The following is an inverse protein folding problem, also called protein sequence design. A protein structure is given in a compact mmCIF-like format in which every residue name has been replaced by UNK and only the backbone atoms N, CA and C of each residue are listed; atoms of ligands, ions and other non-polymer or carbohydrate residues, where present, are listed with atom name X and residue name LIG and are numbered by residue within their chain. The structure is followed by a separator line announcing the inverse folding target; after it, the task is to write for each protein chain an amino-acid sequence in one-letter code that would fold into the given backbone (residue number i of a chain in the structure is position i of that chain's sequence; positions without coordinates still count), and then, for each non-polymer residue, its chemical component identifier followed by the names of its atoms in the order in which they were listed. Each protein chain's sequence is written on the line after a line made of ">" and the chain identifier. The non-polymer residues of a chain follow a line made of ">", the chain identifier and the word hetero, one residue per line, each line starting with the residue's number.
data_IF_556412620995
#
_entry.id   IF_556412620995
#
_cell.length_a   1.000
_cell.length_b   1.000
_cell.length_c   1.000
_cell.angle_alpha   90.00
_cell.angle_beta   90.00
_cell.angle_gamma   90.00
#
_symmetry.space_group_name_H-M   'P 1'
#
loop_
_entity.id
_entity.type
_entity.pdbx_description
1 polymer ?
#
# COMPACT_ATOMS: atom_id res chain seq x y z
N UNK A 1 44.70 -38.14 -34.96
CA UNK A 1 43.88 -36.71 -35.32
C UNK A 1 44.33 -36.14 -34.08
N UNK A 2 44.82 -35.10 -33.63
CA UNK A 2 44.47 -34.51 -31.89
C UNK A 2 42.93 -34.01 -31.99
N UNK A 3 42.82 -34.08 -30.67
CA UNK A 3 41.65 -33.75 -30.61
C UNK A 3 41.25 -31.90 -30.69
N UNK A 4 39.78 -31.28 -31.49
CA UNK A 4 39.92 -30.24 -31.87
C UNK A 4 40.11 -29.69 -30.32
N UNK A 5 40.60 -28.25 -29.99
CA UNK A 5 40.75 -27.45 -28.72
C UNK A 5 39.32 -26.90 -28.49
N UNK A 6 38.92 -26.43 -27.50
CA UNK A 6 38.13 -25.20 -27.64
C UNK A 6 37.92 -24.35 -27.87
N UNK A 7 39.04 -23.53 -28.65
CA UNK A 7 39.07 -22.31 -29.50
C UNK A 7 38.34 -22.87 -30.85
N UNK A 8 38.59 -24.20 -31.30
CA UNK A 8 38.69 -24.48 -32.43
C UNK A 8 36.79 -24.77 -32.71
N UNK A 9 36.74 -25.30 -31.51
CA UNK A 9 35.23 -25.74 -31.04
C UNK A 9 34.22 -23.90 -31.38
N UNK A 10 34.42 -23.49 -30.35
CA UNK A 10 34.18 -21.86 -30.34
C UNK A 10 33.81 -21.16 -31.76
N UNK A 11 34.99 -21.06 -32.74
CA UNK A 11 35.22 -20.47 -34.13
C UNK A 11 33.93 -21.39 -34.75
N UNK A 12 34.32 -23.34 -34.86
CA UNK A 12 32.85 -23.26 -35.71
C UNK A 12 31.45 -23.16 -34.73
N UNK A 13 31.46 -22.57 -33.64
CA UNK A 13 29.98 -22.24 -33.22
C UNK A 13 30.34 -20.70 -33.73
N UNK A 14 30.73 -19.98 -34.65
CA UNK A 14 30.41 -18.89 -35.04
C UNK A 14 30.94 -17.89 -33.87
N UNK A 15 31.81 -18.01 -32.53
CA UNK A 15 32.45 -17.13 -31.82
C UNK A 15 33.68 -16.82 -32.49
N UNK A 16 34.06 -15.35 -32.31
CA UNK A 16 35.19 -15.02 -32.51
C UNK A 16 36.16 -14.86 -30.67
N UNK A 17 37.05 -15.53 -31.14
CA UNK A 17 37.89 -15.81 -29.95
C UNK A 17 39.06 -15.18 -30.10
N UNK A 18 39.37 -14.03 -29.07
CA UNK A 18 40.59 -13.50 -29.32
C UNK A 18 40.13 -11.73 -29.28
N UNK A 19 40.59 -11.25 -28.99
CA UNK A 19 41.20 -9.46 -28.64
C UNK A 19 41.33 -8.94 -30.12
N UNK A 20 41.54 -9.57 -31.18
CA UNK A 20 42.16 -8.55 -32.32
C UNK A 20 41.72 -7.83 -33.16
N UNK A 21 39.96 -8.35 -32.99
CA UNK A 21 39.16 -8.13 -34.02
C UNK A 21 37.99 -7.14 -32.79
N UNK A 22 38.22 -7.51 -31.79
CA UNK A 22 37.48 -5.78 -31.32
C UNK A 22 38.00 -4.61 -31.67
N UNK A 23 36.91 -4.22 -32.26
CA UNK A 23 36.82 -2.56 -32.90
C UNK A 23 36.71 -1.76 -31.91
N UNK A 24 37.90 -0.77 -31.54
CA UNK A 24 38.04 0.37 -30.41
C UNK A 24 36.51 0.96 -30.36
N UNK A 25 35.70 1.16 -29.08
CA UNK A 25 34.62 1.95 -29.41
C UNK A 25 34.68 3.07 -30.23
N UNK A 26 33.15 3.32 -31.24
CA UNK A 26 33.79 4.43 -31.81
C UNK A 26 34.03 5.81 -30.84
N UNK A 27 34.55 6.37 -31.77
CA UNK A 27 35.27 7.30 -31.26
C UNK A 27 33.47 8.46 -31.15
N UNK A 28 33.47 9.15 -29.60
CA UNK A 28 31.90 9.90 -29.38
C UNK A 28 31.84 10.91 -30.27
N UNK A 29 30.60 11.16 -31.07
CA UNK A 29 30.25 11.75 -31.74
C UNK A 29 30.61 13.07 -31.42
N UNK A 30 31.18 14.39 -32.22
CA UNK A 30 31.71 15.33 -31.70
C UNK A 30 30.10 15.93 -31.75
N UNK A 31 29.72 17.17 -30.68
CA UNK A 31 28.63 18.02 -29.89
C UNK A 31 27.18 17.32 -30.15
N UNK A 32 27.18 16.09 -29.17
CA UNK A 32 26.12 16.00 -27.81
C UNK A 32 25.57 17.19 -27.37
N UNK A 33 24.63 17.72 -27.43
CA UNK A 33 23.92 18.62 -26.06
C UNK A 33 24.75 18.04 -25.26
N UNK A 34 25.64 19.11 -23.97
CA UNK A 34 25.56 18.35 -22.91
C UNK A 34 25.22 17.90 -21.81
N UNK A 35 25.02 16.59 -21.57
CA UNK A 35 24.43 15.93 -20.52
C UNK A 35 22.84 16.89 -19.42
N UNK A 36 23.93 18.06 -18.92
CA UNK A 36 23.34 18.85 -18.05
C UNK A 36 22.44 19.39 -18.68
N UNK A 37 22.50 20.02 -20.26
CA UNK A 37 21.32 20.41 -21.04
C UNK A 37 20.15 19.88 -21.21
N UNK A 38 20.51 18.62 -21.32
CA UNK A 38 19.44 17.30 -22.16
C UNK A 38 18.14 16.90 -20.57
N UNK A 39 18.92 16.79 -20.01
CA UNK A 39 18.45 16.69 -18.61
C UNK A 39 18.03 17.88 -17.42
N UNK A 40 18.27 19.23 -18.10
CA UNK A 40 18.17 20.15 -17.14
C UNK A 40 18.99 19.86 -15.88
N UNK A 41 20.09 19.43 -15.67
CA UNK A 41 20.75 18.77 -14.49
C UNK A 41 22.01 19.81 -14.14
N UNK A 42 21.89 19.69 -12.47
CA UNK A 42 23.37 20.36 -12.40
C UNK A 42 24.25 19.70 -11.91
N UNK A 43 25.93 19.59 -11.81
CA UNK A 43 26.83 18.96 -11.44
C UNK A 43 27.08 18.95 -9.76
N UNK A 44 26.79 17.83 -9.21
CA UNK A 44 27.19 18.82 -7.98
C UNK A 44 28.32 17.47 -7.21
N UNK A 45 29.13 18.35 -6.56
CA UNK A 45 30.67 17.89 -6.44
C UNK A 45 30.59 17.13 -4.61
N UNK A 46 30.78 16.16 -4.54
CA UNK A 46 31.05 15.53 -3.25
C UNK A 46 32.45 15.36 -2.82
N UNK A 47 32.62 14.39 -1.34
CA UNK A 47 34.13 13.99 -1.36
C UNK A 47 34.39 12.63 -1.85
N UNK A 48 33.52 12.06 -2.71
CA UNK A 48 34.13 10.80 -3.58
C UNK A 48 33.43 11.04 -4.57
N UNK A 49 33.70 12.52 -5.53
CA UNK A 49 33.61 12.60 -6.74
C UNK A 49 32.23 13.52 -6.93
N UNK A 50 31.50 13.81 -8.04
CA UNK A 50 30.70 14.48 -8.84
C UNK A 50 28.98 13.41 -9.08
N UNK A 51 28.05 14.28 -9.15
CA UNK A 51 27.07 13.39 -9.53
C UNK A 51 26.10 14.00 -10.30
N UNK A 52 25.30 13.80 -11.17
CA UNK A 52 24.12 15.00 -11.84
C UNK A 52 23.24 14.81 -10.98
N UNK A 53 22.60 16.20 -10.52
CA UNK A 53 21.20 16.17 -9.94
C UNK A 53 20.54 17.31 -10.88
N UNK A 54 19.18 16.63 -10.83
CA UNK A 54 17.88 17.49 -11.65
C UNK A 54 17.13 18.06 -9.82
N UNK A 55 16.80 19.22 -10.05
CA UNK A 55 16.17 19.65 -8.86
C UNK A 55 14.95 20.22 -9.73
N UNK A 56 13.58 19.64 -9.26
CA UNK A 56 12.66 20.91 -9.14
C UNK A 56 11.62 20.92 -7.81
N UNK A 57 10.92 22.61 -7.65
CA UNK A 57 10.17 22.93 -6.77
C UNK A 57 9.02 23.05 -6.82
N UNK A 58 7.87 22.09 -6.24
CA UNK A 58 6.84 22.74 -6.46
C UNK A 58 5.98 23.21 -5.27
N UNK A 59 5.54 24.33 -5.71
CA UNK A 59 4.61 25.58 -4.36
C UNK A 59 3.89 24.66 -3.54
N UNK A 60 3.51 24.80 -2.48
CA UNK A 60 2.56 24.69 -1.12
C UNK A 60 1.25 24.31 -2.00
N UNK A 61 0.91 25.19 -3.01
CA UNK A 61 -0.48 25.16 -3.63
C UNK A 61 -0.81 24.19 -4.69
N UNK A 62 0.01 23.25 -5.10
CA UNK A 62 0.46 22.59 -6.09
C UNK A 62 -0.56 21.44 -5.88
N UNK A 63 -1.05 20.87 -6.91
CA UNK A 63 -2.06 19.70 -6.49
C UNK A 63 -1.69 18.75 -7.81
N UNK A 64 -1.50 17.43 -7.76
CA UNK A 64 -1.28 16.22 -8.23
C UNK A 64 -3.17 15.93 -8.56
N UNK A 65 -3.62 16.44 -9.23
CA UNK A 65 -5.09 16.17 -9.37
C UNK A 65 -5.55 16.78 -8.47
N UNK A 66 -6.73 15.71 -7.77
CA UNK A 66 -7.93 15.93 -6.62
C UNK A 66 -6.69 16.31 -5.21
N UNK A 67 -5.48 15.92 -5.11
CA UNK A 67 -5.04 16.01 -3.60
C UNK A 67 -3.90 16.74 -3.93
N UNK A 68 -3.63 17.69 -3.04
CA UNK A 68 -2.34 18.92 -2.94
C UNK A 68 -1.13 17.82 -2.54
N UNK A 69 0.00 18.31 -2.60
CA UNK A 69 1.23 17.80 -1.99
C UNK A 69 1.09 18.14 -0.37
N UNK A 70 0.76 19.59 -0.41
CA UNK A 70 1.18 19.06 0.97
C UNK A 70 -0.29 19.30 2.16
N UNK A 71 0.38 17.94 3.10
CA UNK A 71 -1.44 17.94 4.01
C UNK A 71 -0.87 18.75 5.60
N UNK A 72 -1.87 19.44 5.96
CA UNK A 72 -1.90 19.78 7.27
C UNK A 72 -2.42 18.70 8.45
N UNK A 73 -2.85 17.92 7.62
CA UNK A 73 -3.32 16.65 8.47
C UNK A 73 -2.71 16.06 9.15
N UNK A 74 -3.28 15.78 11.02
CA UNK A 74 -2.33 15.01 11.88
C UNK A 74 -2.14 13.55 11.19
N UNK A 75 -1.39 13.08 11.78
CA UNK A 75 -0.30 11.98 11.17
C UNK A 75 -0.59 11.02 12.13
N UNK A 76 -1.43 10.89 13.38
CA UNK A 76 -1.85 10.05 14.39
C UNK A 76 -2.12 8.62 14.03
N UNK A 77 -3.23 9.27 13.46
CA UNK A 77 -3.76 7.75 13.06
C UNK A 77 -2.78 7.17 11.53
N UNK A 78 -2.41 7.69 10.83
CA UNK A 78 -1.33 7.15 9.54
C UNK A 78 -0.30 6.51 10.76
N UNK A 79 0.69 6.85 12.45
CA UNK A 79 1.23 6.70 13.19
C UNK A 79 0.89 5.21 13.69
N UNK A 80 -0.52 5.12 13.92
CA UNK A 80 -0.88 3.82 14.58
C UNK A 80 -0.87 2.74 13.91
N UNK A 81 -1.76 3.35 12.49
CA UNK A 81 -2.09 1.79 11.30
C UNK A 81 0.05 1.15 11.05
N UNK A 82 0.76 2.20 11.13
CA UNK A 82 2.10 1.89 10.59
C UNK A 82 2.90 1.44 11.81
N UNK A 83 2.21 1.51 13.13
CA UNK A 83 2.73 0.62 14.27
C UNK A 83 3.91 1.49 14.75
N UNK A 84 4.73 2.96 14.30
CA UNK A 84 5.58 3.54 14.50
C UNK A 84 5.15 5.17 15.09
N UNK A 85 4.96 4.93 16.51
CA UNK A 85 4.60 6.28 17.08
C UNK A 85 5.63 7.42 17.24
N UNK A 86 6.63 7.55 16.49
CA UNK A 86 7.62 8.50 16.25
C UNK A 86 6.66 9.12 14.79
N UNK A 87 5.81 8.74 14.05
CA UNK A 87 4.59 9.64 13.19
C UNK A 87 4.26 10.19 13.76
N UNK A 88 3.67 10.07 14.66
CA UNK A 88 2.21 10.87 15.54
C UNK A 88 2.10 12.49 15.44
N UNK A 89 3.48 12.86 15.75
CA UNK A 89 3.60 14.54 15.30
C UNK A 89 4.92 14.61 15.07
N UNK A 90 5.45 14.15 14.09
CA UNK A 90 6.43 14.48 12.99
C UNK A 90 6.01 15.88 12.10
N UNK A 91 6.92 16.27 11.68
CA UNK A 91 6.32 17.65 11.02
C UNK A 91 6.72 17.10 9.50
N UNK A 92 6.01 17.31 8.48
CA UNK A 92 5.70 16.82 7.07
C UNK A 92 7.81 17.39 6.73
N UNK A 93 8.07 17.99 7.01
CA UNK A 93 10.04 18.30 6.62
C UNK A 93 11.02 17.39 6.99
N UNK A 94 10.10 16.18 7.78
CA UNK A 94 11.17 15.28 8.42
C UNK A 94 10.88 14.07 7.59
N UNK A 95 10.00 14.06 6.48
CA UNK A 95 9.80 13.02 5.65
C UNK A 95 10.59 13.29 4.70
N UNK A 96 11.00 12.27 4.22
CA UNK A 96 11.55 11.71 2.50
C UNK A 96 10.94 11.07 1.76
N UNK A 97 9.95 11.80 0.75
CA UNK A 97 9.55 10.65 -0.43
C UNK A 97 10.24 9.84 -1.53
N UNK A 98 10.62 8.75 -1.56
CA UNK A 98 11.89 8.10 -1.90
C UNK A 98 11.63 7.14 -3.09
N UNK A 99 11.80 7.07 -4.70
CA UNK A 99 11.75 5.93 -5.45
C UNK A 99 12.83 5.94 -6.13
N UNK A 100 13.42 5.00 -7.00
CA UNK A 100 14.80 4.81 -7.75
C UNK A 100 14.04 3.86 -8.74
N UNK A 101 15.03 3.94 -9.70
CA UNK A 101 15.33 3.34 -11.36
C UNK A 101 16.11 2.49 -10.68
N UNK A 102 16.62 1.10 -11.49
CA UNK A 102 17.24 0.00 -11.22
C UNK A 102 17.62 -0.51 -12.23
N UNK A 103 18.76 -0.82 -12.28
CA UNK A 103 19.41 -1.63 -13.59
C UNK A 103 19.26 -2.58 -14.21
N UNK A 104 18.00 -3.16 -12.98
CA UNK A 104 17.02 -4.62 -13.40
C UNK A 104 16.19 -5.23 -12.56
N UNK A 105 15.20 -5.77 -12.35
CA UNK A 105 14.15 -6.42 -12.02
C UNK A 105 14.41 -7.04 -10.59
N UNK A 106 15.55 -7.90 -10.26
CA UNK A 106 15.74 -9.05 -9.65
C UNK A 106 16.84 -8.42 -8.57
N UNK A 107 16.52 -7.99 -7.54
CA UNK A 107 16.88 -7.50 -6.32
C UNK A 107 17.93 -8.74 -6.15
N UNK A 108 19.53 -8.16 -6.19
CA UNK A 108 21.07 -8.90 -5.79
C UNK A 108 22.14 -7.55 -5.70
N UNK A 109 23.20 -8.37 -5.38
CA UNK A 109 24.31 -7.19 -5.26
C UNK A 109 24.67 -6.82 -6.32
N UNK A 110 23.82 -7.75 -8.02
CA UNK A 110 24.57 -6.74 -8.87
C UNK A 110 23.87 -5.94 -9.37
N UNK A 111 22.45 -5.47 -8.70
CA UNK A 111 21.26 -4.43 -9.06
C UNK A 111 21.77 -3.25 -8.30
N UNK A 112 22.08 -2.30 -9.45
CA UNK A 112 22.12 -0.56 -8.75
C UNK A 112 21.35 -0.03 -8.61
N UNK A 113 21.02 1.47 -7.68
CA UNK A 113 19.56 2.16 -8.37
C UNK A 113 21.28 3.31 -9.37
N UNK A 114 20.73 3.65 -10.15
CA UNK A 114 21.23 4.60 -11.35
C UNK A 114 20.05 5.91 -11.56
N UNK A 115 19.08 6.11 -11.13
CA UNK A 115 18.58 7.39 -10.77
C UNK A 115 17.84 7.38 -9.34
N UNK A 116 17.95 8.00 -8.74
CA UNK A 116 17.17 7.90 -7.15
C UNK A 116 16.31 9.57 -6.76
N UNK A 117 15.26 9.32 -7.08
CA UNK A 117 14.02 10.60 -6.79
C UNK A 117 14.26 10.91 -5.12
N UNK A 118 13.91 11.62 -4.74
CA UNK A 118 13.83 12.11 -3.59
C UNK A 118 13.09 13.36 -3.09
N UNK A 119 11.70 13.51 -2.64
CA UNK A 119 10.99 14.35 -2.40
C UNK A 119 11.14 14.87 -1.03
N UNK A 120 11.09 16.79 -0.64
CA UNK A 120 10.93 16.50 1.18
C UNK A 120 10.08 18.39 0.46
N UNK A 121 9.72 18.45 1.99
CA UNK A 121 8.96 19.87 2.23
C UNK A 121 10.11 20.40 3.24
N UNK A 122 10.51 21.79 2.18
CA UNK A 122 11.48 22.54 3.05
C UNK A 122 10.76 24.15 2.82
N UNK A 123 11.34 24.92 4.25
CA UNK A 123 11.46 26.09 4.09
C UNK A 123 12.23 26.94 2.99
N UNK A 124 11.37 27.81 2.49
CA UNK A 124 11.89 28.54 1.46
C UNK A 124 11.67 30.07 1.68
N UNK A 125 12.68 31.16 1.30
CA UNK A 125 12.69 32.60 1.49
C UNK A 125 11.05 33.15 1.27
N UNK A 126 10.66 32.33 0.43
CA UNK A 126 8.70 32.50 -0.08
C UNK A 126 8.06 31.83 0.82
N UNK A 127 8.40 30.68 1.43
CA UNK A 127 6.85 29.61 2.41
C UNK A 127 8.09 28.69 2.33
N UNK A 128 6.84 27.35 2.07
CA UNK A 128 7.27 26.02 2.37
C UNK A 128 7.20 25.53 0.70
N UNK A 129 7.97 25.19 0.44
CA UNK A 129 7.89 24.15 -0.78
C UNK A 129 8.08 22.65 -0.89
N UNK A 130 7.90 21.73 -1.83
CA UNK A 130 8.48 20.61 -2.07
C UNK A 130 9.25 20.79 -3.09
N UNK A 131 10.44 20.34 -2.41
CA UNK A 131 11.52 20.05 -3.27
C UNK A 131 12.14 18.81 -3.41
N UNK A 132 12.01 18.09 -4.90
CA UNK A 132 12.16 16.96 -5.71
C UNK A 132 13.69 17.57 -6.20
N UNK A 133 14.54 15.96 -5.39
CA UNK A 133 15.76 15.99 -6.38
C UNK A 133 16.14 14.59 -6.87
N UNK A 134 16.63 14.58 -7.92
CA UNK A 134 16.85 13.23 -8.92
C UNK A 134 18.35 13.38 -9.15
N UNK A 135 18.88 12.57 -8.57
CA UNK A 135 20.54 12.14 -8.05
C UNK A 135 20.60 10.82 -9.61
N UNK A 136 20.79 11.24 -10.08
CA UNK A 136 21.74 10.40 -11.41
C UNK A 136 23.29 9.78 -11.64
N UNK A 137 23.15 8.80 -12.14
CA UNK A 137 24.43 7.86 -11.88
C UNK A 137 24.95 7.81 -13.39
N UNK A 138 26.16 8.42 -14.23
CA UNK A 138 26.12 8.26 -15.47
C UNK A 138 27.15 7.33 -16.16
N UNK A 139 28.06 7.00 -14.77
CA UNK A 139 28.57 5.96 -14.63
C UNK A 139 28.45 4.75 -13.88
N UNK A 140 28.95 3.20 -13.28
CA UNK A 140 28.91 3.11 -12.39
C UNK A 140 30.32 3.06 -11.47
N UNK A 141 31.33 3.98 -12.10
CA UNK A 141 31.86 4.39 -10.82
C UNK A 141 31.46 5.91 -10.19
N UNK A 142 31.02 6.04 -10.61
CA UNK A 142 30.43 7.21 -9.64
C UNK A 142 29.07 7.06 -8.46
N UNK A 143 28.84 5.96 -8.38
CA UNK A 143 27.81 5.56 -7.22
C UNK A 143 28.43 6.08 -5.72
N UNK A 144 29.83 6.02 -5.67
CA UNK A 144 30.34 6.54 -3.91
C UNK A 144 29.79 8.09 -3.71
N UNK A 145 29.75 8.77 -5.35
CA UNK A 145 29.44 10.32 -5.17
C UNK A 145 27.94 10.42 -5.01
N UNK A 146 26.76 10.07 -6.08
CA UNK A 146 25.74 9.61 -6.14
C UNK A 146 25.01 9.46 -4.36
N UNK A 147 25.40 8.35 -3.61
CA UNK A 147 25.21 7.85 -2.31
C UNK A 147 25.77 9.18 -1.54
N UNK A 148 26.31 9.98 -1.53
CA UNK A 148 26.93 11.00 -0.66
C UNK A 148 26.27 11.72 -0.79
N UNK A 149 25.49 12.20 -2.06
CA UNK A 149 25.02 13.61 -2.13
C UNK A 149 23.56 13.18 -1.78
N UNK A 150 22.95 11.58 -2.26
CA UNK A 150 21.54 11.49 -1.12
C UNK A 150 21.65 11.11 0.28
N UNK A 151 22.95 10.83 1.18
CA UNK A 151 23.13 11.15 2.34
C UNK A 151 22.85 12.60 2.64
N UNK A 152 23.34 13.61 1.83
CA UNK A 152 23.61 14.98 2.36
C UNK A 152 22.16 15.39 2.12
N UNK A 153 21.34 15.14 1.78
CA UNK A 153 20.12 15.41 0.65
C UNK A 153 19.10 15.13 1.91
N UNK A 154 19.33 13.80 2.85
CA UNK A 154 18.81 12.63 3.75
C UNK A 154 19.03 13.62 4.99
N UNK A 155 20.20 14.30 5.42
CA UNK A 155 20.47 14.76 6.56
C UNK A 155 19.60 15.25 7.62
N UNK A 156 18.48 15.98 6.17
CA UNK A 156 17.34 17.24 7.70
C UNK A 156 15.89 16.27 7.71
N UNK A 157 16.00 14.96 7.31
CA UNK A 157 15.05 13.89 7.66
C UNK A 157 15.22 12.71 8.66
N UNK A 158 13.45 12.36 8.73
CA UNK A 158 13.84 11.03 10.12
C UNK A 158 12.92 10.22 9.63
N UNK A 159 12.42 10.01 8.45
CA UNK A 159 11.26 8.96 7.91
C UNK A 159 11.63 9.11 6.29
N UNK A 160 11.09 7.72 6.20
CA UNK A 160 10.92 7.83 4.52
C UNK A 160 9.51 6.95 4.51
N UNK A 161 9.06 8.00 3.34
CA UNK A 161 8.09 7.58 2.51
C UNK A 161 8.33 6.73 0.82
N UNK A 162 7.51 5.60 0.87
CA UNK A 162 7.81 4.74 -0.19
C UNK A 162 6.68 4.37 -1.01
N UNK A 163 6.49 3.90 -1.99
CA UNK A 163 5.23 2.70 -2.89
C UNK A 163 6.46 1.46 -3.02
N UNK A 164 5.78 0.57 -2.07
CA UNK A 164 6.17 -0.86 -1.86
C UNK A 164 8.39 -0.72 -1.60
N UNK A 165 8.65 0.30 -1.33
CA UNK A 165 10.10 0.55 -1.43
C UNK A 165 10.49 -0.56 0.25
N UNK A 166 9.66 -0.73 1.01
CA UNK A 166 10.21 -1.43 2.16
C UNK A 166 11.05 -2.87 1.63
N UNK A 167 10.37 -3.18 0.94
CA UNK A 167 10.63 -4.48 -0.17
C UNK A 167 11.51 -4.65 -1.08
N UNK A 168 11.87 -3.39 -1.61
CA UNK A 168 12.59 -3.14 -2.81
C UNK A 168 13.80 -1.64 -2.56
N UNK A 169 13.60 -0.40 -2.92
CA UNK A 169 14.14 0.82 -2.67
C UNK A 169 14.95 0.80 -1.97
N UNK A 170 14.68 0.83 -0.27
CA UNK A 170 15.55 0.78 0.65
C UNK A 170 16.32 -0.51 0.99
N UNK A 171 15.85 -1.64 0.99
CA UNK A 171 16.90 -2.93 1.55
C UNK A 171 18.34 -2.53 0.19
N UNK A 172 17.68 -2.02 -1.16
CA UNK A 172 18.48 -2.24 -2.35
C UNK A 172 19.45 -1.10 -1.76
N UNK A 173 19.07 0.42 -2.20
CA UNK A 173 20.38 1.54 -1.54
C UNK A 173 21.03 1.35 0.02
N UNK A 174 20.30 0.42 0.74
CA UNK A 174 21.22 0.02 2.25
C UNK A 174 22.35 -1.01 1.56
N UNK A 175 22.04 -2.09 0.94
CA UNK A 175 23.01 -2.78 0.28
C UNK A 175 24.36 -2.25 -0.43
N UNK A 176 23.75 -1.10 -1.44
CA UNK A 176 25.01 -0.24 -1.75
C UNK A 176 25.61 0.17 -1.34
N UNK A 177 25.42 1.40 0.01
CA UNK A 177 25.87 2.06 1.20
C UNK A 177 26.79 1.11 1.76
N UNK A 178 26.37 -0.27 2.45
CA UNK A 178 27.49 -1.09 2.73
C UNK A 178 28.41 -1.89 1.91
N UNK A 179 28.43 -2.25 0.75
CA UNK A 179 29.17 -2.46 -0.33
C UNK A 179 30.51 -1.22 -0.47
N UNK A 180 30.23 -0.17 -0.52
CA UNK A 180 30.83 0.76 -0.49
C UNK A 180 31.68 1.38 0.93
N UNK A 181 30.89 0.40 1.75
CA UNK A 181 31.59 0.58 3.07
C UNK A 181 30.90 2.20 3.85
N UNK A 182 30.15 2.77 3.56
CA UNK A 182 29.55 3.55 4.11
C UNK A 182 28.01 3.12 4.69
N UNK A 183 27.92 4.12 6.13
CA UNK A 183 26.96 4.12 6.83
C UNK A 183 25.75 4.60 5.91
N UNK A 184 24.70 3.77 6.63
CA UNK A 184 22.95 3.95 5.76
C UNK A 184 22.66 4.91 6.10
N UNK A 185 22.37 6.06 5.49
CA UNK A 185 21.66 6.81 6.39
C UNK A 185 20.33 7.30 6.65
N UNK A 186 19.32 6.35 6.48
CA UNK A 186 18.27 6.18 6.83
C UNK A 186 18.10 4.67 7.96
N UNK A 187 18.95 4.38 8.17
CA UNK A 187 18.61 3.27 9.29
C UNK A 187 18.06 3.11 10.48
N UNK A 188 17.83 4.26 10.76
CA UNK A 188 17.03 4.23 12.00
C UNK A 188 15.56 5.24 11.90
N UNK A 189 15.50 5.63 10.45
CA UNK A 189 14.28 6.61 10.16
C UNK A 189 13.05 5.08 10.44
N UNK A 190 12.14 6.13 10.64
CA UNK A 190 10.79 5.65 10.31
C UNK A 190 10.76 5.30 9.07
N UNK A 191 9.87 4.32 8.58
CA UNK A 191 9.05 3.70 7.10
C UNK A 191 8.01 3.68 6.94
N UNK A 192 7.27 4.71 6.15
CA UNK A 192 5.95 4.16 5.67
C UNK A 192 5.83 4.10 4.52
N UNK A 193 5.52 2.46 4.27
CA UNK A 193 4.90 1.93 2.58
C UNK A 193 3.86 1.89 2.64
N UNK A 194 3.70 2.47 1.69
CA UNK A 194 2.05 2.76 0.87
C UNK A 194 1.31 1.91 0.31
N UNK A 195 1.98 0.92 -0.05
CA UNK A 195 1.67 0.00 -0.78
C UNK A 195 0.37 -1.28 -0.12
N UNK A 196 0.68 -1.24 1.37
CA UNK A 196 -0.22 -2.00 2.14
C UNK A 196 -1.28 -0.96 2.47
N UNK A 197 -1.33 -0.44 2.72
CA UNK A 197 -2.20 1.17 3.23
C UNK A 197 -3.24 0.66 1.79
N UNK A 198 -2.91 1.61 0.52
CA UNK A 198 -3.51 0.96 -0.85
C UNK A 198 -4.00 0.33 -0.72
N UNK A 199 -3.87 -1.18 -0.91
CA UNK A 199 -4.39 -2.60 -0.52
C UNK A 199 -5.28 -2.75 0.66
N UNK A 200 -4.91 -1.97 1.50
CA UNK A 200 -6.16 -1.70 2.36
C UNK A 200 -7.13 -1.05 2.47
N UNK A 201 -6.96 0.10 1.21
CA UNK A 201 -8.14 0.97 1.05
C UNK A 201 -9.05 0.24 -0.02
N UNK A 202 -8.23 0.21 -1.26
CA UNK A 202 -8.81 -0.37 -2.21
C UNK A 202 -9.14 -1.29 -2.83
N UNK A 203 -8.63 -2.68 -2.32
CA UNK A 203 -8.32 -3.90 -2.76
C UNK A 203 -9.87 -4.05 -3.35
N UNK A 204 -10.73 -4.17 -2.69
CA UNK A 204 -11.86 -4.54 -3.03
C UNK A 204 -12.77 -3.66 -3.86
N UNK A 205 -12.27 -2.52 -4.50
CA UNK A 205 -13.16 -1.64 -5.64
C UNK A 205 -12.30 -1.76 -6.94
N UNK A 206 -10.73 -1.87 -6.44
CA UNK A 206 -9.34 -1.34 -7.79
C UNK A 206 -9.23 -2.82 -8.24
N UNK A 207 -9.30 -2.87 -9.41
CA UNK A 207 -8.49 -4.42 -10.21
C UNK A 207 -7.00 -4.13 -10.13
N UNK A 208 -5.79 -2.97 -10.01
CA UNK A 208 -4.58 -3.08 -9.75
C UNK A 208 -4.36 -1.95 -8.20
N UNK A 209 -3.42 -1.75 -8.00
CA UNK A 209 -2.97 -1.28 -6.63
C UNK A 209 -1.12 -0.73 -7.00
N UNK A 210 -1.21 -0.60 -8.42
CA UNK A 210 0.22 -0.29 -8.78
C UNK A 210 0.07 1.39 -8.55
N UNK A 211 1.22 2.14 -8.32
CA UNK A 211 0.89 3.78 -7.91
C UNK A 211 0.53 4.32 -9.13
N UNK A 212 0.76 4.09 -10.62
CA UNK A 212 -0.19 4.65 -11.72
C UNK A 212 -1.34 4.21 -12.09
N UNK A 213 -1.84 3.02 -11.63
CA UNK A 213 -3.46 2.94 -11.36
C UNK A 213 -4.16 3.50 -10.30
N UNK A 214 -3.86 3.94 -8.91
CA UNK A 214 -4.02 4.75 -7.52
C UNK A 214 -3.95 6.21 -8.45
N UNK A 215 -2.85 6.97 -9.04
CA UNK A 215 -2.71 7.92 -9.48
C UNK A 215 -4.22 8.28 -10.89
N UNK A 216 -4.32 7.22 -11.65
CA UNK A 216 -5.50 7.32 -12.40
C UNK A 216 -6.63 7.51 -12.05
N UNK A 217 -6.92 6.38 -11.11
CA UNK A 217 -8.32 6.46 -10.59
C UNK A 217 -8.55 7.28 -9.22
N UNK A 218 -7.85 7.10 -8.46
CA UNK A 218 -7.74 7.36 -7.31
C UNK A 218 -7.79 9.29 -7.18
N UNK A 219 -6.18 9.77 -7.84
CA UNK A 219 -6.11 11.12 -7.83
C UNK A 219 -6.51 11.54 -8.61
N UNK A 220 -7.29 11.19 -9.91
CA UNK A 220 -7.57 12.19 -11.27
C UNK A 220 -6.58 12.38 -11.68
N UNK A 221 -5.46 11.63 -11.51
CA UNK A 221 -4.35 12.92 -12.45
C UNK A 221 -3.70 11.65 -13.37
N UNK A 222 -4.07 11.54 -14.89
CA UNK A 222 -3.42 11.00 -15.74
C UNK A 222 -2.12 11.24 -15.94
N UNK A 223 -1.52 10.87 -16.28
CA UNK A 223 0.01 10.56 -17.02
C UNK A 223 0.14 10.92 -18.43
N UNK A 224 1.19 11.90 -18.57
CA UNK A 224 0.92 12.50 -19.98
C UNK A 224 1.66 11.69 -20.80
N UNK A 225 1.30 11.44 -22.23
CA UNK A 225 2.05 10.61 -23.64
C UNK A 225 3.88 10.54 -23.38
N UNK A 226 4.51 11.50 -23.20
CA UNK A 226 5.93 11.00 -22.91
C UNK A 226 6.70 10.19 -21.75
N UNK A 227 5.32 9.29 -21.01
CA UNK A 227 5.75 8.55 -20.10
C UNK A 227 6.30 7.37 -20.92
N UNK A 228 7.34 7.01 -20.20
CA UNK A 228 8.16 5.45 -20.67
C UNK A 228 7.73 4.45 -19.63
N UNK A 229 7.23 3.43 -20.21
CA UNK A 229 6.85 2.58 -19.69
C UNK A 229 7.95 1.36 -19.05
N UNK A 230 7.74 1.36 -17.77
CA UNK A 230 9.03 0.89 -16.28
C UNK A 230 9.65 0.34 -16.94
N UNK A 231 9.48 -0.91 -17.41
CA UNK A 231 9.86 -2.32 -17.96
C UNK A 231 11.10 -1.91 -18.75
N UNK A 232 11.39 -0.52 -19.60
CA UNK A 232 11.89 -0.55 -20.65
C UNK A 232 12.97 0.52 -20.16
N UNK A 233 12.77 0.84 -18.50
CA UNK A 233 14.18 1.88 -18.29
C UNK A 233 15.21 1.45 -18.08
N UNK A 234 15.65 0.29 -17.29
CA UNK A 234 16.69 0.17 -17.65
C UNK A 234 17.49 -0.73 -19.05
N UNK A 235 16.66 -0.72 -19.80
CA UNK A 235 16.95 -1.00 -21.04
C UNK A 235 17.76 0.39 -22.02
N UNK A 236 16.96 1.68 -21.59
CA UNK A 236 17.28 3.24 -21.88
C UNK A 236 18.43 3.27 -21.21
N UNK A 237 18.84 3.05 -19.56
CA UNK A 237 20.02 3.08 -19.57
C UNK A 237 21.24 2.91 -19.75
N UNK A 238 21.14 1.27 -20.12
CA UNK A 238 22.05 0.68 -20.63
C UNK A 238 22.81 0.98 -22.26
N UNK A 239 21.54 1.52 -22.77
CA UNK A 239 21.71 2.13 -24.62
C UNK A 239 21.96 3.30 -24.14
N UNK A 240 22.03 3.87 -23.07
CA UNK A 240 23.22 5.43 -22.94
C UNK A 240 24.51 5.17 -22.15
N UNK A 241 24.75 4.23 -21.51
CA UNK A 241 26.22 3.82 -21.33
C UNK A 241 26.32 3.20 -22.80
N UNK A 242 25.93 2.86 -23.61
CA UNK A 242 26.87 2.44 -24.68
C UNK A 242 26.95 3.69 -25.81
N UNK A 243 25.85 4.19 -25.76
CA UNK A 243 25.82 5.37 -27.10
C UNK A 243 26.10 6.92 -26.37
N UNK A 244 26.41 7.04 -25.46
CA UNK A 244 26.42 8.52 -24.87
C UNK A 244 25.11 9.78 -25.13
N UNK A 245 24.14 8.95 -25.78
CA UNK A 245 22.82 9.28 -25.73
C UNK A 245 22.22 9.56 -24.66
N UNK A 246 21.81 11.31 -23.44
CA UNK A 246 20.98 11.25 -22.94
C UNK A 246 19.36 11.30 -23.46
N UNK A 247 19.46 11.94 -24.47
CA UNK A 247 17.92 12.34 -24.90
C UNK A 247 16.65 11.12 -24.79
N UNK A 248 16.82 9.68 -24.79
CA UNK A 248 15.93 8.83 -24.26
C UNK A 248 15.71 8.72 -22.77
N UNK A 249 16.69 9.41 -22.17
CA UNK A 249 16.41 9.21 -20.41
C UNK A 249 15.33 10.44 -20.21
N UNK A 250 15.44 11.38 -20.69
CA UNK A 250 14.05 12.66 -20.47
C UNK A 250 12.97 11.65 -19.78
N UNK A 251 12.32 10.75 -20.54
CA UNK A 251 11.17 9.89 -19.83
C UNK A 251 11.62 9.47 -18.64
N UNK A 252 12.80 8.77 -18.61
CA UNK A 252 12.90 8.02 -17.25
C UNK A 252 12.93 9.45 -16.03
N UNK A 253 13.30 10.23 -16.56
CA UNK A 253 13.82 11.67 -15.52
C UNK A 253 11.97 12.04 -14.92
N UNK A 254 11.76 11.76 -16.61
CA UNK A 254 9.89 12.75 -15.65
C UNK A 254 9.14 11.62 -15.06
N UNK A 255 9.34 10.13 -15.71
CA UNK A 255 8.49 8.76 -14.70
C UNK A 255 8.90 8.98 -13.81
N UNK A 256 10.17 9.13 -12.95
CA UNK A 256 10.45 9.09 -12.01
C UNK A 256 10.12 10.20 -11.08
N UNK A 257 10.46 11.47 -11.76
CA UNK A 257 9.71 12.64 -11.14
C UNK A 257 8.32 12.14 -10.84
N UNK A 258 7.33 11.93 -11.74
CA UNK A 258 5.96 11.54 -11.24
C UNK A 258 5.30 10.36 -10.52
N UNK A 259 6.80 9.58 -10.38
CA UNK A 259 6.73 8.31 -9.43
C UNK A 259 6.48 9.11 -7.45
N UNK A 260 7.47 10.22 -7.82
CA UNK A 260 7.59 10.79 -6.69
C UNK A 260 6.90 11.18 -5.98
N UNK A 261 6.23 12.27 -6.89
CA UNK A 261 4.91 13.50 -7.00
C UNK A 261 3.70 12.97 -6.57
N UNK A 262 3.26 11.64 -7.60
CA UNK A 262 1.90 10.88 -7.17
C UNK A 262 2.19 10.55 -5.67
N UNK A 263 3.38 9.63 -5.18
CA UNK A 263 3.24 9.05 -4.15
C UNK A 263 3.16 10.17 -2.64
N UNK A 264 3.48 11.33 -3.26
CA UNK A 264 3.28 12.56 -2.10
C UNK A 264 2.03 13.05 -2.20
N UNK A 265 1.42 13.01 -3.64
CA UNK A 265 0.05 13.53 -3.20
C UNK A 265 -1.18 11.93 -2.55
N UNK A 266 -0.61 10.96 -3.04
CA UNK A 266 -1.46 10.01 -2.24
C UNK A 266 -0.99 9.68 -1.22
N UNK A 267 0.30 9.80 -0.16
CA UNK A 267 0.34 10.34 0.86
C UNK A 267 -0.59 11.38 1.48
N UNK A 268 -0.64 12.46 0.83
CA UNK A 268 -1.36 13.18 1.34
C UNK A 268 -3.28 12.94 1.86
N UNK A 269 -3.48 12.59 0.47
CA UNK A 269 -5.05 12.39 0.19
C UNK A 269 -5.38 10.68 1.94
N UNK A 270 -3.98 10.12 1.58
CA UNK A 270 -4.28 8.74 2.70
C UNK A 270 -4.67 9.31 4.14
N UNK A 271 -3.60 10.59 4.21
CA UNK A 271 -3.17 11.17 5.77
C UNK A 271 -4.59 11.92 6.13
N UNK A 272 -5.13 12.51 4.92
CA UNK A 272 -6.46 13.48 5.15
C UNK A 272 -7.62 12.18 5.73
N UNK A 273 -7.39 11.17 4.24
CA UNK A 273 -8.47 10.00 4.87
C UNK A 273 -8.58 9.69 6.26
N UNK A 274 -7.56 9.63 7.02
CA UNK A 274 -6.96 8.89 8.43
C UNK A 274 -7.33 9.94 9.40
N UNK A 275 -7.16 10.95 9.11
CA UNK A 275 -7.25 11.97 9.76
C UNK A 275 -8.73 12.54 10.17
N UNK A 276 -9.41 12.63 9.48
CA UNK A 276 -10.80 12.74 9.30
C UNK A 276 -11.74 12.02 8.94
N UNK A 277 -12.49 10.84 8.68
CA UNK A 277 -12.77 10.20 8.03
C UNK A 277 -13.94 10.78 7.19
N UNK A 278 -14.59 11.12 7.97
CA UNK A 278 -15.93 11.60 7.74
C UNK A 278 -16.09 13.00 6.96
N UNK A 279 -14.84 13.91 7.24
CA UNK A 279 -15.39 15.13 6.08
C UNK A 279 -15.21 15.00 5.00
N UNK A 280 -14.94 13.86 4.02
CA UNK A 280 -14.71 13.55 2.46
C UNK A 280 -15.83 13.04 2.13
N UNK A 281 -16.03 13.38 1.01
CA UNK A 281 -17.51 13.15 -0.34
C UNK A 281 -16.81 12.05 -0.49
N UNK A 282 -17.30 10.70 0.51
CA UNK A 282 -16.89 9.54 -0.79
C UNK A 282 -17.86 8.89 -1.62
N UNK A 283 -17.04 9.16 -2.60
CA UNK A 283 -17.79 8.41 -4.36
C UNK A 283 -18.64 6.94 -3.96
N UNK A 284 -17.58 5.94 -3.27
CA UNK A 284 -18.02 4.50 -3.40
C UNK A 284 -17.81 3.95 -2.10
N UNK A 285 -19.11 3.26 -1.30
CA UNK A 285 -19.17 2.69 -0.51
C UNK A 285 -18.54 1.77 -0.17
N UNK A 286 -17.51 0.88 -1.20
CA UNK A 286 -16.53 -0.04 -0.76
C UNK A 286 -15.34 0.68 -0.54
N UNK A 287 -14.82 1.94 -0.29
CA UNK A 287 -14.03 2.81 -0.10
C UNK A 287 -14.24 3.25 1.89
N UNK A 288 -15.62 3.44 1.85
CA UNK A 288 -15.90 3.48 3.06
C UNK A 288 -15.80 2.66 3.93
N UNK A 289 -16.39 1.36 3.63
CA UNK A 289 -16.40 0.19 4.00
C UNK A 289 -14.98 -0.46 4.65
N UNK A 290 -14.01 -0.17 3.71
CA UNK A 290 -12.55 -0.92 3.78
C UNK A 290 -12.26 0.21 4.60
N UNK A 291 -12.22 1.44 4.25
CA UNK A 291 -12.05 2.38 5.91
C UNK A 291 -12.42 2.05 7.24
N UNK A 292 -13.39 1.75 7.35
CA UNK A 292 -14.71 1.48 8.66
C UNK A 292 -13.57 -0.29 9.24
N UNK A 293 -13.26 -1.07 8.61
CA UNK A 293 -12.62 -1.92 8.40
C UNK A 293 -11.04 -1.66 9.41
N UNK A 294 -10.27 -0.38 8.45
CA UNK A 294 -9.46 0.02 9.55
C UNK A 294 -9.73 0.26 10.67
N UNK A 295 -10.13 1.23 10.79
CA UNK A 295 -10.66 2.31 11.93
C UNK A 295 -10.88 0.62 13.17
N UNK A 296 -12.12 -0.23 12.87
CA UNK A 296 -12.32 -1.34 13.20
C UNK A 296 -11.03 -2.03 14.15
N UNK A 297 -10.14 -2.07 12.96
CA UNK A 297 -8.77 -2.86 13.43
C UNK A 297 -7.62 -1.71 14.53
N UNK A 298 -7.87 -0.65 13.92
CA UNK A 298 -7.18 0.25 15.26
C UNK A 298 -7.67 0.04 16.53
N UNK A 299 -9.28 0.11 16.75
CA UNK A 299 -9.53 0.18 18.15
C UNK A 299 -10.84 1.50 17.94
N UNK A 300 -11.02 1.83 17.02
CA UNK A 300 -11.58 3.08 16.94
C UNK A 300 -13.31 2.75 16.32
N UNK A 301 -13.81 2.48 17.62
CA UNK A 301 -15.09 1.50 17.58
C UNK A 301 -16.24 2.47 16.77
N UNK A 302 -16.25 3.63 17.38
CA UNK A 302 -17.45 4.69 16.94
C UNK A 302 -17.12 5.49 15.67
N UNK A 303 -15.79 5.43 15.13
CA UNK A 303 -15.64 5.71 13.88
C UNK A 303 -16.20 5.12 12.69
N UNK A 304 -15.62 3.44 13.04
CA UNK A 304 -15.61 2.21 12.37
C UNK A 304 -17.12 2.11 12.32
N UNK A 305 -18.38 2.38 13.37
CA UNK A 305 -19.83 2.27 13.22
C UNK A 305 -20.29 3.57 12.49
N UNK A 306 -19.79 4.87 12.45
CA UNK A 306 -20.22 5.63 11.74
C UNK A 306 -20.07 5.48 9.79
N UNK A 307 -18.46 4.73 9.56
CA UNK A 307 -18.34 4.17 8.24
C UNK A 307 -19.11 3.57 7.56
N UNK A 308 -18.98 2.37 8.55
CA UNK A 308 -20.22 1.31 7.90
C UNK A 308 -21.83 1.84 7.89
N UNK A 309 -22.03 2.51 8.84
CA UNK A 309 -23.46 2.84 8.24
C UNK A 309 -23.29 3.77 6.76
N UNK A 310 -22.72 4.85 6.90
CA UNK A 310 -22.57 5.85 5.54
C UNK A 310 -21.54 4.73 4.55
N UNK A 311 -21.23 3.83 4.59
CA UNK A 311 -21.05 2.86 3.26
C UNK A 311 -22.25 2.15 2.93
N UNK A 312 -22.60 1.41 4.06
CA UNK A 312 -24.36 1.04 3.65
C UNK A 312 -25.37 1.92 3.01
N UNK A 313 -25.51 3.20 2.94
CA UNK A 313 -26.04 4.28 2.71
C UNK A 313 -25.72 4.55 1.33
N UNK A 314 -24.54 4.76 0.89
CA UNK A 314 -23.56 4.92 -0.49
C UNK A 314 -24.32 3.82 -1.34
N UNK A 315 -24.26 2.65 -0.93
CA UNK A 315 -24.23 1.14 -1.39
C UNK A 315 -23.16 0.27 -1.92
N UNK A 316 -23.82 -0.94 -1.62
CA UNK A 316 -22.73 -1.80 -1.96
C UNK A 316 -22.92 -2.81 -2.92
N UNK A 317 -22.33 -4.15 -2.97
CA UNK A 317 -22.64 -5.22 -3.90
C UNK A 317 -23.23 -5.81 -3.06
N UNK A 318 -24.33 -6.84 -3.40
CA UNK A 318 -24.60 -7.75 -2.13
C UNK A 318 -23.85 -8.60 -1.01
N UNK A 319 -22.71 -9.37 -1.77
CA UNK A 319 -21.91 -9.77 -0.75
C UNK A 319 -20.95 -8.44 0.32
N UNK A 320 -20.99 -7.60 0.16
CA UNK A 320 -20.43 -6.13 0.58
C UNK A 320 -21.13 -5.94 1.71
N UNK A 321 -22.40 -6.00 1.19
CA UNK A 321 -23.49 -5.29 2.15
C UNK A 321 -23.72 -6.16 2.98
N UNK A 322 -24.00 -7.38 2.88
CA UNK A 322 -24.21 -8.72 4.08
C UNK A 322 -23.16 -8.38 5.26
N UNK A 323 -21.41 -8.47 4.68
CA UNK A 323 -20.31 -8.22 5.23
C UNK A 323 -20.12 -7.32 6.12
N UNK A 324 -20.80 -6.24 5.29
CA UNK A 324 -20.49 -4.32 6.37
C UNK A 324 -22.02 -4.86 6.89
N UNK A 325 -22.94 -5.49 7.15
CA UNK A 325 -23.90 -5.92 8.32
C UNK A 325 -24.01 -6.37 9.16
N UNK A 326 -22.70 -7.77 8.89
CA UNK A 326 -22.38 -8.34 9.76
C UNK A 326 -21.08 -7.99 11.30
N UNK A 327 -20.23 -7.27 10.21
CA UNK A 327 -19.21 -5.84 10.81
C UNK A 327 -19.85 -5.30 11.76
N UNK A 328 -21.15 -4.33 11.14
CA UNK A 328 -21.44 -3.67 12.19
C UNK A 328 -22.26 -4.09 13.06
N UNK A 329 -23.26 -5.06 13.18
CA UNK A 329 -23.68 -5.69 13.99
C UNK A 329 -23.43 -6.08 15.25
N UNK A 330 -21.73 -6.74 15.09
CA UNK A 330 -21.05 -7.54 15.93
C UNK A 330 -20.00 -5.92 16.55
N UNK A 331 -20.06 -5.10 15.63
CA UNK A 331 -19.77 -3.97 16.37
C UNK A 331 -20.25 -2.92 17.83
N UNK A 332 -21.74 -2.52 16.94
CA UNK A 332 -22.49 -2.34 18.15
C UNK A 332 -22.77 -3.19 19.16
N UNK A 333 -22.94 -4.34 19.59
CA UNK A 333 -23.17 -5.23 20.31
C UNK A 333 -21.87 -5.06 21.39
N UNK A 334 -20.47 -4.99 20.70
CA UNK A 334 -19.09 -4.47 21.44
C UNK A 334 -19.46 -3.19 21.95
N UNK A 335 -19.86 -2.67 21.49
CA UNK A 335 -20.37 -0.35 21.97
C UNK A 335 -20.94 -1.00 22.84
N UNK A 336 -22.07 -2.00 23.23
CA UNK A 336 -23.13 -2.07 24.26
C UNK A 336 -24.85 -1.69 23.71
N UNK A 337 -24.43 -0.98 22.28
CA UNK A 337 -25.59 -0.89 21.67
C UNK A 337 -26.57 -2.07 20.99
N UNK A 338 -26.78 -2.85 22.06
CA UNK A 338 -28.10 -4.12 21.66
C UNK A 338 -29.09 -3.36 20.76
N UNK A 339 -29.73 -2.94 20.82
CA UNK A 339 -31.26 -2.39 20.23
C UNK A 339 -30.82 -2.25 18.46
N UNK A 340 -29.35 -1.61 18.02
CA UNK A 340 -28.86 -1.45 17.16
C UNK A 340 -28.59 -3.02 16.10
N UNK A 341 -28.00 -3.44 17.00
CA UNK A 341 -27.44 -5.14 16.96
C UNK A 341 -28.57 -6.19 16.59
N UNK A 342 -29.72 -5.81 17.15
CA UNK A 342 -30.68 -6.90 17.23
C UNK A 342 -31.33 -6.37 15.84
N UNK A 343 -31.81 -4.77 15.57
CA UNK A 343 -32.51 -4.85 14.60
C UNK A 343 -31.42 -4.71 13.13
N UNK A 344 -29.89 -5.23 13.21
CA UNK A 344 -29.50 -5.99 11.95
C UNK A 344 -29.31 -7.00 11.77
N UNK A 345 -29.41 -7.96 13.23
CA UNK A 345 -29.68 -9.32 13.02
C UNK A 345 -30.87 -9.92 12.55
N UNK A 346 -32.14 -9.23 13.04
CA UNK A 346 -33.53 -9.23 12.65
C UNK A 346 -33.70 -9.80 11.43
N UNK A 347 -32.71 -8.39 10.68
CA UNK A 347 -32.88 -7.99 9.29
C UNK A 347 -31.92 -9.42 8.27
N UNK A 348 -31.08 -9.30 8.92
CA UNK A 348 -29.91 -10.67 8.43
C UNK A 348 -30.41 -11.95 8.40
N UNK A 349 -31.75 -11.97 9.64
CA UNK A 349 -32.21 -13.25 9.55
C UNK A 349 -33.37 -13.66 8.85
N UNK A 350 -34.02 -12.62 8.73
CA UNK A 350 -34.88 -12.66 6.85
C UNK A 350 -34.47 -12.96 6.43
N UNK A 351 -33.07 -12.83 5.70
CA UNK A 351 -32.44 -12.89 4.42
C UNK A 351 -31.57 -14.14 4.77
N UNK A 352 -31.92 -15.17 5.87
CA UNK A 352 -31.40 -16.12 5.58
C UNK A 352 -29.57 -16.72 5.98
N UNK A 353 -29.34 -15.29 6.32
CA UNK A 353 -27.87 -15.20 7.77
C UNK A 353 -27.72 -16.12 8.12
N UNK A 354 -26.94 -17.42 8.86
CA UNK A 354 -27.02 -18.32 9.62
C UNK A 354 -26.45 -17.37 10.84
N UNK A 355 -25.23 -17.08 10.85
CA UNK A 355 -24.97 -16.32 11.96
C UNK A 355 -25.97 -15.40 12.31
N UNK A 356 -26.63 -14.55 12.58
CA UNK A 356 -27.75 -13.46 12.66
C UNK A 356 -28.51 -14.81 14.24
N UNK A 357 -29.30 -16.00 12.80
CA UNK A 357 -29.65 -16.48 13.63
C UNK A 357 -28.81 -17.18 15.19
N UNK A 358 -27.97 -17.33 14.95
CA UNK A 358 -26.88 -17.84 15.77
C UNK A 358 -26.69 -16.38 17.12
N UNK A 359 -27.05 -15.37 16.84
CA UNK A 359 -26.37 -13.95 17.59
C UNK A 359 -27.95 -14.37 18.07
N UNK A 360 -29.03 -14.30 17.48
CA UNK A 360 -30.67 -14.00 18.27
C UNK A 360 -30.53 -15.04 18.86
N UNK A 361 -30.62 -16.36 18.95
CA UNK A 361 -30.43 -17.37 19.51
C UNK A 361 -29.63 -16.92 20.72
N UNK A 362 -28.40 -16.66 21.22
CA UNK A 362 -27.43 -16.10 22.51
C UNK A 362 -28.39 -15.27 22.89
N UNK A 363 -29.15 -13.97 22.20
CA UNK A 363 -29.22 -12.55 22.78
C UNK A 363 -30.86 -13.60 23.86
N UNK A 364 -31.54 -14.40 22.98
CA UNK A 364 -32.88 -14.97 23.77
C UNK A 364 -32.45 -15.89 24.57
N UNK A 365 -31.39 -16.82 24.38
CA UNK A 365 -30.66 -17.86 25.71
C UNK A 365 -30.28 -16.49 26.50
N UNK A 366 -29.26 -15.75 26.74
CA UNK A 366 -28.66 -15.10 27.75
C UNK A 366 -28.97 -14.14 28.07
N UNK A 367 -29.71 -13.00 27.36
CA UNK A 367 -30.49 -11.80 27.87
C UNK A 367 -31.78 -11.92 28.49
N UNK A 368 -32.83 -12.29 27.16
CA UNK A 368 -34.22 -12.20 27.87
C UNK A 368 -34.18 -13.59 28.53
N UNK A 369 -33.67 -14.20 28.72
CA UNK A 369 -33.67 -15.61 29.15
C UNK A 369 -34.98 -16.66 29.02
N UNK A 370 -34.93 -16.43 27.45
CA UNK A 370 -36.08 -17.00 26.87
C UNK A 370 -36.04 -18.21 25.99
N UNK A 371 -35.26 -19.99 27.08
CA UNK A 371 -34.99 -20.69 26.05
C UNK A 371 -35.73 -21.29 25.01
N UNK A 372 -37.05 -21.39 24.82
CA UNK A 372 -37.61 -21.34 23.88
C UNK A 372 -37.43 -21.05 22.65
N UNK A 373 -37.89 -19.51 22.81
CA UNK A 373 -37.25 -18.20 21.82
C UNK A 373 -35.83 -18.51 21.36
N UNK A 374 -35.12 -18.57 22.31
CA UNK A 374 -33.59 -19.41 21.66
C UNK A 374 -33.49 -20.73 21.14
N UNK A 375 -33.95 -21.72 21.25
CA UNK A 375 -34.08 -23.57 20.80
C UNK A 375 -34.79 -22.42 19.34
N UNK A 376 -35.36 -22.09 19.23
CA UNK A 376 -36.13 -21.50 17.91
C UNK A 376 -35.59 -21.11 17.09
N UNK A 377 -34.54 -20.03 16.84
CA UNK A 377 -33.63 -19.36 16.53
C UNK A 377 -32.44 -20.52 16.23
N UNK A 378 -32.07 -21.16 16.98
CA UNK A 378 -30.95 -22.04 16.60
C UNK A 378 -31.40 -23.27 15.73
N UNK A 379 -32.89 -23.69 15.63
CA UNK A 379 -32.93 -24.67 14.96
C UNK A 379 -33.71 -24.27 13.53
N UNK A 380 -33.75 -23.28 13.23
CA UNK A 380 -33.76 -22.15 11.94
C UNK A 380 -32.20 -21.94 11.12
N UNK A 381 -31.21 -21.39 11.85
CA UNK A 381 -29.61 -21.82 12.15
C UNK A 381 -29.30 -22.87 11.66
N UNK A 382 -29.95 -24.02 12.05
CA UNK A 382 -29.34 -25.80 11.88
C UNK A 382 -29.98 -25.67 10.29
N UNK A 383 -31.22 -25.70 9.88
CA UNK A 383 -32.00 -25.96 9.12
C UNK A 383 -31.23 -24.96 8.17
N UNK A 384 -30.89 -24.02 7.93
CA UNK A 384 -29.86 -23.24 6.46
C UNK A 384 -28.31 -24.18 6.63
N UNK A 385 -27.66 -24.34 8.01
CA UNK A 385 -26.65 -25.18 7.54
C UNK A 385 -26.75 -26.56 6.83
N UNK A 386 -28.16 -27.06 6.78
CA UNK A 386 -28.21 -28.21 5.97
C UNK A 386 -28.79 -28.37 4.64
N UNK A 387 -29.17 -27.13 4.59
CA UNK A 387 -29.74 -26.24 2.76
C UNK A 387 -28.80 -27.02 1.94
N UNK A 388 -29.29 -27.92 0.82
CA UNK A 388 -28.53 -28.34 -0.17
C UNK A 388 -27.27 -27.31 -1.01
N UNK A 389 -27.67 -26.19 -1.22
CA UNK A 389 -27.42 -25.22 -1.41
C UNK A 389 -26.10 -24.58 -0.90
N UNK A 390 -25.94 -25.09 0.41
CA UNK A 390 -24.55 -24.80 1.59
C UNK A 390 -23.13 -25.58 1.05
N UNK A 391 -22.28 -24.90 0.60
CA UNK A 391 -21.03 -25.21 0.70
C UNK A 391 -20.51 -26.51 1.28
N UNK A 392 -20.01 -27.64 1.48
CA UNK A 392 -19.78 -28.72 2.67
C UNK A 392 -18.82 -27.94 3.71
N UNK A 393 -17.78 -27.05 3.37
CA UNK A 393 -16.70 -26.63 4.32
C UNK A 393 -17.73 -25.39 5.37
N UNK A 394 -18.49 -24.70 4.52
CA UNK A 394 -19.43 -24.35 5.61
C UNK A 394 -20.09 -24.78 6.36
N UNK A 395 -21.00 -25.56 6.02
CA UNK A 395 -21.74 -26.51 6.70
C UNK A 395 -20.96 -27.39 8.03
N UNK A 396 -19.58 -27.61 7.30
CA UNK A 396 -18.94 -28.37 8.34
C UNK A 396 -18.40 -27.63 9.72
N UNK A 397 -18.32 -26.31 9.06
CA UNK A 397 -17.98 -25.20 10.01
C UNK A 397 -19.46 -24.95 11.29
N UNK A 398 -20.42 -24.42 10.67
CA UNK A 398 -21.85 -24.31 11.74
C UNK A 398 -21.87 -25.91 12.55
N UNK A 399 -22.05 -26.72 11.81
CA UNK A 399 -22.62 -28.29 12.27
C UNK A 399 -22.33 -28.30 13.63
N UNK A 400 -21.01 -28.07 13.56
CA UNK A 400 -20.64 -28.95 15.20
C UNK A 400 -21.37 -27.57 16.35
N UNK A 401 -21.20 -26.40 16.25
CA UNK A 401 -21.60 -25.60 17.27
C UNK A 401 -23.37 -25.60 16.90
N UNK A 402 -23.95 -25.35 16.26
CA UNK A 402 -25.33 -25.52 16.08
C UNK A 402 -25.64 -26.87 16.90
N UNK A 403 -24.98 -28.11 16.60
CA UNK A 403 -25.69 -29.62 17.45
C UNK A 403 -24.85 -29.30 18.82
N UNK A 404 -24.00 -28.67 19.33
CA UNK A 404 -23.84 -28.48 20.56
C UNK A 404 -25.00 -27.46 21.77
N UNK A 405 -25.29 -26.65 21.16
CA UNK A 405 -26.52 -25.27 20.84
C UNK A 405 -27.41 -25.92 21.14
N UNK A 406 -27.75 -26.91 20.25
CA UNK A 406 -29.43 -27.40 19.72
C UNK A 406 -29.38 -27.70 21.32
N UNK A 407 -28.85 -29.36 21.65
CA UNK A 407 -28.93 -30.01 22.58
C UNK A 407 -28.99 -29.37 24.09
N UNK A 408 -28.27 -28.33 24.26
CA UNK A 408 -28.05 -27.60 25.71
C UNK A 408 -29.57 -26.59 25.69
N UNK A 409 -30.21 -25.83 24.79
CA UNK A 409 -31.44 -25.82 24.84
C UNK A 409 -32.47 -26.21 25.18
N UNK A 410 -32.64 -27.78 23.92
CA UNK A 410 -33.45 -28.79 24.60
C UNK A 410 -33.43 -29.37 25.79
N UNK A 411 -32.39 -29.40 26.36
CA UNK A 411 -32.41 -29.41 28.16
C UNK A 411 -33.09 -28.33 28.47
N UNK A 412 -32.62 -27.15 28.22
CA UNK A 412 -33.13 -26.12 29.71
C UNK A 412 -34.68 -25.75 28.85
N UNK A 413 -35.07 -25.93 28.12
CA UNK A 413 -36.61 -26.44 27.50
C UNK A 413 -36.74 -27.48 27.88
N UNK A 414 -36.99 -28.18 28.67
CA UNK A 414 -37.52 -29.39 29.05
C UNK A 414 -37.42 -29.23 30.43
N UNK A 415 -36.29 -28.70 31.30
CA UNK A 415 -36.06 -28.27 32.83
C UNK A 415 -36.78 -27.47 33.25
N UNK A 416 -36.90 -26.00 32.19
CA UNK A 416 -38.43 -25.54 32.41
C UNK A 416 -39.59 -25.55 32.62
N UNK A 417 -39.76 -26.47 31.53
CA UNK A 417 -41.37 -27.47 31.33
C UNK A 417 -41.37 -27.93 33.03
N UNK A 418 -40.77 -28.93 33.58
CA UNK A 418 -40.64 -29.88 34.84
C UNK A 418 -41.30 -28.66 35.95
N UNK A 419 -40.61 -27.63 36.30
CA UNK A 419 -40.30 -26.85 37.07
C UNK A 419 -41.85 -25.76 37.08
N UNK A 420 -41.89 -26.23 35.81
CA UNK A 420 -43.74 -25.20 36.00
C UNK A 420 -44.59 -25.72 36.35
N UNK A 421 -44.60 -27.44 35.67
CA UNK A 421 -45.27 -28.49 36.26
C UNK A 421 -45.71 -28.59 37.92
N UNK A 422 -44.19 -28.63 38.37
CA UNK A 422 -44.02 -28.85 40.01
C UNK A 422 -44.21 -27.28 40.84
N UNK A 423 -44.67 -26.45 40.27
CA UNK A 423 -45.59 -24.91 40.75
C UNK A 423 -46.70 -25.55 40.51
N UNK A 424 -47.03 -25.44 39.45
CA UNK A 424 -48.59 -25.65 39.18
C UNK A 424 -49.20 -26.65 39.64
N UNK A 425 -48.90 -27.54 40.41
CA UNK A 425 -49.39 -28.71 41.09
C UNK A 425 -49.11 -28.43 42.96
N UNK A 426 -49.26 -27.15 42.98
CA UNK A 426 -49.55 -27.34 44.47
C UNK A 426 -50.63 -25.98 44.85
#
# INVERSE_FOLDING_TARGET
>A
MPKPTLADKLKSLGVKVGTSEIMPPASKPAAVSSLESILEGQWMDTLLGGTLVHEEHYPLEYRHGIAPLFTPAPLHNLANWAGDARLRDMPLGKLAFLDTETSGLSGGTGTYAFLVGIGRFEKTDTGEDFHLAQFFMRDPAEEPALLAAIEKFLAPCSALVTFNGKAFDAPLLATRYRLHQMPVPFADFSHVDLLPLARRLWRDRLPSRALKYLEENVLSAPRTIEEVPGYEIPYLYFDFLRSGDPAPLKGVFYHNDMDVVAMTALFSHMAGLLADPHAHDHEYGLDVVALAKLFEDMGQWDDAARLYERGLEIGLPEDGFWEAVRRLSMLQRRRGDLDSALRLWEKAAAEGHIYAHVELSKHYEHRIKDPKMALRWAKSAHKLAQAPSMPPYERKHWEQDLTKRLDRLEGKVQAAKITRIRKGGA
#
